data_IF_431289370809
#
_entry.id   IF_431289370809
#
_cell.length_a   1.000
_cell.length_b   1.000
_cell.length_c   1.000
_cell.angle_alpha   90.00
_cell.angle_beta   90.00
_cell.angle_gamma   90.00
#
_symmetry.space_group_name_H-M   'P 1'
#
loop_
_entity.id
_entity.type
_entity.pdbx_description
1 polymer ?
#
# COMPACT_ATOMS: atom_id res chain seq x y z
N UNK A 1 57.29 9.45 -23.13
CA UNK A 1 55.88 9.26 -22.43
C UNK A 1 56.24 10.05 -21.28
N UNK A 2 55.36 10.81 -20.96
CA UNK A 2 54.71 11.92 -19.78
C UNK A 2 53.61 11.57 -19.04
N UNK A 3 53.68 10.72 -18.10
CA UNK A 3 52.40 10.76 -17.22
C UNK A 3 52.39 11.98 -16.63
N UNK A 4 51.05 12.17 -16.47
CA UNK A 4 50.81 12.99 -15.82
C UNK A 4 50.58 13.25 -14.33
N UNK A 5 51.32 14.60 -13.81
CA UNK A 5 51.05 15.09 -12.77
C UNK A 5 50.15 15.29 -11.63
N UNK A 6 48.69 15.30 -12.39
CA UNK A 6 47.46 15.30 -12.14
C UNK A 6 46.53 14.20 -11.21
N UNK A 7 46.87 13.04 -11.86
CA UNK A 7 46.55 11.76 -10.81
C UNK A 7 46.57 12.04 -9.37
N UNK A 8 47.85 12.86 -9.04
CA UNK A 8 48.30 12.11 -7.69
C UNK A 8 47.62 13.56 -6.62
N UNK A 9 47.13 14.77 -7.40
CA UNK A 9 46.25 16.16 -6.39
C UNK A 9 44.72 15.38 -6.64
N UNK A 10 44.26 14.65 -7.07
CA UNK A 10 43.16 14.09 -7.08
C UNK A 10 43.03 13.06 -5.58
N UNK A 11 43.77 12.16 -5.49
CA UNK A 11 43.76 11.51 -4.89
C UNK A 11 43.98 12.26 -3.34
N UNK A 12 44.98 13.35 -2.89
CA UNK A 12 45.05 13.78 -1.90
C UNK A 12 43.94 14.13 -1.38
N UNK A 13 43.29 15.25 -2.67
CA UNK A 13 41.83 16.10 -2.23
C UNK A 13 40.71 14.46 -1.79
N UNK A 14 40.61 13.68 -2.26
CA UNK A 14 40.07 12.59 -1.57
C UNK A 14 40.27 12.32 -0.13
N UNK A 15 41.17 11.89 0.15
CA UNK A 15 41.83 12.01 1.35
C UNK A 15 41.45 12.77 2.18
N UNK A 16 41.54 13.81 1.92
CA UNK A 16 41.20 15.37 3.18
C UNK A 16 39.38 15.04 2.79
N UNK A 17 39.17 15.01 2.05
CA UNK A 17 37.09 14.79 2.37
C UNK A 17 37.00 13.80 3.42
N UNK A 18 38.10 12.25 3.19
CA UNK A 18 37.79 11.74 3.87
C UNK A 18 38.08 11.73 5.66
N UNK A 19 38.95 12.36 5.72
CA UNK A 19 39.22 12.87 6.99
C UNK A 19 38.36 13.72 7.71
N UNK A 20 37.31 14.35 6.62
CA UNK A 20 36.15 15.10 7.38
C UNK A 20 34.68 14.39 8.06
N UNK A 21 34.59 12.97 7.49
CA UNK A 21 33.59 12.22 7.88
C UNK A 21 33.89 11.58 9.14
N UNK A 22 34.78 11.25 9.62
CA UNK A 22 35.21 10.56 11.04
C UNK A 22 34.75 11.34 12.28
N UNK A 23 34.16 12.83 12.29
CA UNK A 23 33.44 12.90 13.25
C UNK A 23 31.91 12.77 12.99
N UNK A 24 31.17 12.35 11.86
CA UNK A 24 30.26 11.89 12.02
C UNK A 24 29.16 10.76 12.39
N UNK A 25 30.28 9.49 11.70
CA UNK A 25 29.81 8.46 12.38
C UNK A 25 30.25 8.38 13.97
N UNK A 26 30.75 9.22 14.65
CA UNK A 26 31.12 8.87 16.08
C UNK A 26 29.90 9.79 16.73
N UNK A 27 29.08 11.03 16.13
CA UNK A 27 28.07 11.75 16.27
C UNK A 27 26.37 10.15 16.32
N UNK A 28 26.50 9.83 15.38
CA UNK A 28 25.86 8.69 15.08
C UNK A 28 25.62 7.65 16.04
N UNK A 29 27.02 7.19 15.98
CA UNK A 29 27.17 5.98 16.98
C UNK A 29 26.78 6.16 19.12
N UNK A 30 26.55 7.21 19.16
CA UNK A 30 26.64 7.89 20.36
C UNK A 30 25.17 8.06 20.82
N UNK A 31 23.95 9.17 19.15
CA UNK A 31 22.61 8.59 19.64
C UNK A 31 21.94 7.45 19.32
N UNK A 32 22.90 6.47 18.42
CA UNK A 32 22.16 5.00 18.49
C UNK A 32 22.50 4.33 20.09
N UNK A 33 23.43 4.73 21.03
CA UNK A 33 23.42 4.31 22.13
C UNK A 33 22.34 4.44 23.29
N UNK A 34 21.98 6.09 23.11
CA UNK A 34 21.24 6.51 24.18
C UNK A 34 19.56 6.00 23.93
N UNK A 35 19.27 5.10 22.84
CA UNK A 35 17.98 4.95 22.21
C UNK A 35 18.05 2.94 22.50
N UNK A 36 18.63 2.44 22.71
CA UNK A 36 18.86 1.25 23.47
C UNK A 36 18.86 1.13 24.66
N UNK A 37 19.09 2.26 25.69
CA UNK A 37 18.67 1.67 27.10
C UNK A 37 17.72 2.38 27.84
N UNK A 38 16.51 2.12 26.88
CA UNK A 38 15.07 2.61 27.95
C UNK A 38 13.54 2.01 27.25
N UNK A 39 13.94 0.19 27.31
CA UNK A 39 13.39 -0.35 27.25
C UNK A 39 13.34 -1.79 28.10
N UNK A 40 13.97 -1.57 28.93
CA UNK A 40 14.15 -2.86 29.40
C UNK A 40 13.21 -2.35 31.48
N UNK A 41 12.00 -3.12 31.03
CA UNK A 41 11.09 -3.57 32.35
C UNK A 41 9.74 -3.07 32.10
N UNK A 42 9.70 -4.05 31.19
CA UNK A 42 7.62 -4.83 31.50
C UNK A 42 7.82 -6.29 30.94
N UNK A 43 7.73 -6.91 32.18
CA UNK A 43 6.58 -8.43 32.54
C UNK A 43 6.74 -9.01 31.06
N UNK A 44 7.18 -10.39 31.69
CA UNK A 44 7.04 -11.43 30.73
C UNK A 44 5.33 -11.76 31.12
N UNK A 45 4.40 -11.42 29.85
CA UNK A 45 3.02 -12.40 29.93
C UNK A 45 3.13 -12.55 28.50
N UNK A 46 2.96 -13.71 28.47
CA UNK A 46 2.27 -14.65 27.01
C UNK A 46 1.18 -13.66 26.44
N UNK A 47 1.95 -12.74 25.26
CA UNK A 47 1.35 -12.40 24.06
C UNK A 47 0.57 -13.37 23.45
N UNK A 48 -0.98 -13.62 23.84
CA UNK A 48 -2.01 -13.48 22.88
C UNK A 48 -1.87 -12.66 22.73
N UNK A 49 -1.59 -12.50 21.22
CA UNK A 49 -2.01 -11.73 20.14
C UNK A 49 -3.46 -11.45 20.15
N UNK A 50 -4.30 -10.46 21.07
CA UNK A 50 -5.84 -10.57 20.58
C UNK A 50 -5.25 -9.68 19.09
N UNK A 51 -5.76 -10.40 18.06
CA UNK A 51 -5.81 -9.49 17.05
C UNK A 51 -6.82 -8.19 17.48
N UNK A 52 -6.14 -7.06 18.06
CA UNK A 52 -7.12 -5.96 17.71
C UNK A 52 -8.00 -5.73 16.61
N UNK A 53 -9.29 -5.94 16.21
CA UNK A 53 -9.94 -5.35 15.27
C UNK A 53 -9.74 -3.97 15.55
N UNK A 54 -9.59 -3.52 14.12
CA UNK A 54 -9.52 -2.00 13.57
C UNK A 54 -11.30 -1.58 13.68
N UNK A 55 -11.68 -0.11 14.25
CA UNK A 55 -12.51 0.15 14.43
C UNK A 55 -12.91 1.05 13.12
N UNK A 56 -14.29 1.27 12.85
CA UNK A 56 -14.55 2.60 11.93
C UNK A 56 -13.96 3.87 11.87
N UNK A 57 -13.83 4.53 12.62
CA UNK A 57 -12.93 5.35 12.70
C UNK A 57 -11.37 5.42 12.84
N UNK A 58 -11.06 4.42 12.96
CA UNK A 58 -8.98 4.21 12.20
C UNK A 58 -8.86 3.61 11.06
N UNK A 59 -10.44 3.42 10.47
CA UNK A 59 -10.16 2.94 8.64
C UNK A 59 -10.28 4.75 8.28
N UNK A 60 -11.53 5.31 8.60
CA UNK A 60 -11.67 6.95 8.44
C UNK A 60 -10.21 7.64 8.96
N UNK A 61 -9.26 7.48 9.29
CA UNK A 61 -7.75 7.99 10.16
C UNK A 61 -6.95 7.47 8.80
N UNK A 62 -7.28 6.29 8.52
CA UNK A 62 -6.06 5.71 8.07
C UNK A 62 -6.22 5.74 6.19
N UNK A 63 -7.58 6.88 6.04
CA UNK A 63 -7.41 6.61 4.68
C UNK A 63 -8.00 8.84 4.33
N UNK A 64 -8.37 9.09 5.59
CA UNK A 64 -8.19 11.00 5.49
C UNK A 64 -7.21 11.46 4.77
N UNK A 65 -5.99 10.96 4.79
CA UNK A 65 -4.73 11.68 4.00
C UNK A 65 -5.44 11.54 2.23
N UNK A 66 -5.63 10.16 1.80
CA UNK A 66 -6.13 9.78 0.60
C UNK A 66 -7.51 10.41 0.04
N UNK A 67 -8.37 10.98 1.24
CA UNK A 67 -9.23 11.73 0.61
C UNK A 67 -9.38 13.41 0.25
N UNK A 68 -8.23 13.81 0.50
CA UNK A 68 -7.54 15.05 0.19
C UNK A 68 -8.77 16.06 0.80
N UNK A 69 -8.97 15.63 2.42
CA UNK A 69 -9.82 16.31 3.09
C UNK A 69 -11.67 16.33 2.73
N UNK A 70 -11.68 15.75 2.29
CA UNK A 70 -13.25 15.36 1.64
C UNK A 70 -13.97 14.38 2.89
N UNK A 71 -14.89 14.92 3.06
CA UNK A 71 -15.75 13.12 4.14
C UNK A 71 -15.73 12.37 2.90
N UNK A 72 -15.49 10.55 3.44
CA UNK A 72 -15.68 9.91 2.63
C UNK A 72 -16.85 9.24 3.55
N UNK A 73 -17.69 8.19 2.79
CA UNK A 73 -18.65 7.80 3.10
C UNK A 73 -18.16 6.23 3.71
N UNK A 74 -17.93 5.44 5.18
CA UNK A 74 -17.41 4.30 5.18
C UNK A 74 -18.62 3.53 5.56
N UNK A 75 -18.40 2.32 5.42
CA UNK A 75 -19.40 1.13 5.94
C UNK A 75 -19.18 -0.18 6.11
N UNK A 76 -19.56 -0.62 7.12
CA UNK A 76 -18.98 -2.32 7.85
C UNK A 76 -19.97 -2.95 6.53
N UNK A 77 -19.51 -3.90 5.95
CA UNK A 77 -20.07 -4.74 5.26
C UNK A 77 -20.04 -6.26 5.26
N UNK A 78 -20.55 -7.30 5.63
CA UNK A 78 -20.83 -8.40 5.93
C UNK A 78 -20.80 -9.11 4.23
N UNK A 79 -19.56 -9.24 4.03
CA UNK A 79 -18.69 -10.12 2.86
C UNK A 79 -18.94 -8.95 1.64
N UNK A 80 -18.39 -9.14 0.64
CA UNK A 80 -18.39 -8.19 -1.07
C UNK A 80 -17.63 -9.11 -1.84
N UNK A 81 -18.35 -8.62 -3.11
CA UNK A 81 -17.94 -9.41 -4.26
C UNK A 81 -17.78 -7.73 -5.47
N UNK A 82 -16.41 -7.53 -5.51
CA UNK A 82 -16.52 -6.66 -6.43
C UNK A 82 -16.72 -6.90 -7.91
N UNK A 83 -15.95 -8.21 -8.52
CA UNK A 83 -16.03 -8.52 -9.44
C UNK A 83 -15.93 -9.78 -9.41
N UNK A 84 -16.89 -10.58 -10.91
CA UNK A 84 -16.64 -11.63 -11.50
C UNK A 84 -16.58 -13.26 -9.88
N UNK A 85 -17.42 -12.81 -8.69
CA UNK A 85 -17.09 -13.73 -8.06
C UNK A 85 -17.81 -15.16 -8.03
N UNK A 86 -17.21 -16.08 -7.79
CA UNK A 86 -17.77 -17.86 -7.68
C UNK A 86 -18.46 -17.93 -6.68
N UNK A 87 -19.57 -18.63 -6.98
CA UNK A 87 -20.80 -19.38 -5.60
C UNK A 87 -19.40 -19.51 -4.56
N UNK A 88 -18.83 -19.87 -3.91
CA UNK A 88 -18.03 -20.03 -2.74
C UNK A 88 -17.07 -18.77 -1.96
N UNK A 89 -17.50 -17.77 -2.49
CA UNK A 89 -17.60 -16.68 -2.39
C UNK A 89 -16.20 -16.05 -1.86
N UNK A 90 -14.73 -17.21 -2.03
CA UNK A 90 -13.47 -17.25 -2.66
C UNK A 90 -12.61 -16.62 -3.81
N UNK A 91 -12.34 -15.69 -3.73
CA UNK A 91 -11.53 -15.14 -4.87
C UNK A 91 -11.12 -13.89 -4.76
N UNK A 92 -10.10 -13.59 -5.71
CA UNK A 92 -9.21 -12.35 -5.81
C UNK A 92 -10.30 -10.77 -5.47
N UNK A 93 -11.49 -10.77 -5.36
CA UNK A 93 -12.15 -9.78 -5.71
C UNK A 93 -13.55 -9.45 -4.84
N UNK A 94 -13.26 -10.93 -4.06
CA UNK A 94 -14.71 -11.12 -2.93
C UNK A 94 -14.03 -11.71 -1.51
N UNK A 95 -14.80 -11.32 -0.24
CA UNK A 95 -14.66 -11.76 0.69
C UNK A 95 -16.55 -12.01 1.14
N UNK A 96 -15.90 -13.58 2.07
CA UNK A 96 -17.28 -13.57 2.89
C UNK A 96 -17.16 -12.85 4.29
N UNK A 97 -15.97 -12.49 4.35
CA UNK A 97 -15.56 -12.15 5.90
C UNK A 97 -16.35 -10.35 5.97
N UNK A 98 -16.43 -10.36 7.53
CA UNK A 98 -16.69 -8.83 7.60
C UNK A 98 -15.69 -7.43 7.27
N UNK A 99 -15.82 -6.47 6.13
CA UNK A 99 -14.98 -5.77 5.41
C UNK A 99 -15.62 -4.48 5.84
N UNK A 100 -14.77 -3.46 5.52
CA UNK A 100 -14.67 -1.65 5.53
C UNK A 100 -14.95 -1.42 4.09
N UNK A 101 -16.45 -1.28 3.52
CA UNK A 101 -16.42 -0.52 2.04
C UNK A 101 -16.04 0.98 2.62
N UNK A 102 -15.22 1.45 1.63
CA UNK A 102 -15.27 2.85 1.71
C UNK A 102 -14.91 3.86 0.19
N UNK A 103 -15.78 4.61 0.01
CA UNK A 103 -16.26 5.09 -0.96
C UNK A 103 -15.86 6.33 -1.35
N UNK A 104 -14.99 6.47 -2.42
CA UNK A 104 -14.57 8.29 -3.03
C UNK A 104 -15.30 8.38 -4.19
N UNK A 105 -16.24 7.65 -4.54
CA UNK A 105 -17.26 7.99 -5.53
C UNK A 105 -17.79 9.35 -6.11
N UNK A 106 -17.22 9.91 -6.94
CA UNK A 106 -18.21 10.94 -7.51
C UNK A 106 -18.41 11.18 -8.81
N UNK A 107 -19.24 12.49 -9.22
CA UNK A 107 -19.95 12.18 -10.07
C UNK A 107 -19.14 11.73 -11.74
N UNK A 108 -19.58 10.32 -12.27
CA UNK A 108 -18.94 9.79 -13.11
C UNK A 108 -17.09 9.21 -13.22
N UNK A 109 -16.90 9.38 -11.62
CA UNK A 109 -16.14 8.43 -11.65
C UNK A 109 -16.55 7.18 -10.43
N UNK A 110 -16.00 6.00 -10.70
CA UNK A 110 -16.13 5.09 -9.13
C UNK A 110 -15.00 4.90 -9.16
N UNK A 111 -15.02 4.68 -7.64
CA UNK A 111 -13.57 4.92 -6.69
C UNK A 111 -14.23 4.16 -5.40
N UNK A 112 -13.71 2.78 -5.34
CA UNK A 112 -13.92 1.58 -3.71
C UNK A 112 -13.05 1.00 -3.19
N UNK A 113 -12.96 1.41 -1.93
CA UNK A 113 -11.56 0.67 -1.69
C UNK A 113 -12.95 -0.68 -0.73
N UNK A 114 -12.09 -1.57 -0.09
CA UNK A 114 -12.70 -2.45 0.94
C UNK A 114 -10.65 -2.76 1.75
N UNK A 115 -11.19 -2.57 2.88
CA UNK A 115 -10.48 -3.09 3.83
C UNK A 115 -11.40 -4.27 4.41
N UNK A 116 -9.94 -5.08 5.30
CA UNK A 116 -10.21 -6.22 6.13
C UNK A 116 -10.71 -5.02 7.68
N UNK A 117 -10.86 -6.00 8.77
CA UNK A 117 -11.40 -6.03 9.67
C UNK A 117 -9.54 -5.81 10.72
N UNK A 118 -9.18 -6.28 9.73
CA UNK A 118 -7.44 -5.94 10.43
C UNK A 118 -6.21 -4.82 10.00
N UNK A 119 -7.19 -4.38 9.06
CA UNK A 119 -6.86 -2.56 8.58
C UNK A 119 -5.94 -2.81 7.10
N UNK A 120 -6.16 -3.96 6.95
CA UNK A 120 -5.33 -4.36 4.99
C UNK A 120 -6.24 -3.91 4.27
N UNK A 121 -5.81 -3.20 3.38
CA UNK A 121 -6.69 -3.01 1.59
C UNK A 121 -6.54 -4.40 1.22
N UNK A 122 -8.08 -5.08 0.98
CA UNK A 122 -8.43 -6.05 0.08
C UNK A 122 -8.55 -5.79 -1.16
N UNK A 123 -9.11 -5.28 -1.60
CA UNK A 123 -9.50 -4.51 -2.91
C UNK A 123 -9.60 -2.99 -3.18
N UNK A 124 -9.22 -2.70 -4.36
CA UNK A 124 -9.16 -0.90 -4.95
C UNK A 124 -9.72 -1.44 -6.45
N UNK A 125 -11.04 -0.48 -6.50
CA UNK A 125 -11.65 -0.37 -7.74
C UNK A 125 -11.88 1.37 -7.81
N UNK A 126 -11.60 1.24 -9.55
CA UNK A 126 -11.39 2.73 -10.13
C UNK A 126 -11.79 2.90 -11.33
N UNK A 127 -12.86 3.50 -11.99
CA UNK A 127 -13.36 3.94 -12.87
C UNK A 127 -14.52 4.54 -13.67
N UNK A 128 -15.48 4.05 -14.18
CA UNK A 128 -16.59 4.56 -14.33
C UNK A 128 -17.73 4.01 -14.94
N UNK A 129 -18.58 4.38 -15.80
CA UNK A 129 -19.90 4.02 -15.76
C UNK A 129 -19.58 2.24 -17.28
N UNK A 130 -18.57 2.96 -18.01
CA UNK A 130 -18.39 1.70 -19.20
C UNK A 130 -16.79 0.77 -18.67
N UNK A 131 -16.27 0.96 -17.65
CA UNK A 131 -14.81 0.50 -17.63
C UNK A 131 -14.64 0.62 -16.31
N UNK A 132 -14.46 -0.37 -15.50
CA UNK A 132 -13.96 -0.66 -13.37
C UNK A 132 -12.43 -1.75 -14.28
N UNK A 133 -11.26 -1.01 -13.26
CA UNK A 133 -10.32 -1.65 -13.17
C UNK A 133 -10.23 -1.95 -11.20
N UNK A 134 -10.05 -3.17 -10.99
CA UNK A 134 -9.97 -3.82 -9.58
C UNK A 134 -8.46 -4.10 -9.35
N UNK A 135 -7.66 -4.01 -8.30
CA UNK A 135 -6.75 -4.54 -7.82
C UNK A 135 -6.72 -4.97 -6.27
N UNK A 136 -6.65 -6.32 -6.14
CA UNK A 136 -6.04 -6.74 -5.14
C UNK A 136 -4.26 -6.97 -4.65
N UNK A 137 -3.44 -6.38 -3.78
CA UNK A 137 -2.19 -6.28 -3.98
C UNK A 137 -2.16 -7.27 -3.38
N UNK A 138 -2.45 -8.15 -2.31
CA UNK A 138 -2.07 -8.74 -1.97
C UNK A 138 -2.77 -10.44 -1.62
N UNK A 139 -3.36 -10.76 -2.92
CA UNK A 139 -4.12 -12.14 -3.15
C UNK A 139 -2.91 -12.89 -2.62
N UNK A 140 -2.86 -14.16 -1.97
CA UNK A 140 -1.42 -14.99 -1.95
C UNK A 140 -0.68 -14.45 -1.82
N UNK A 141 -0.14 -13.81 -1.63
CA UNK A 141 1.41 -12.92 -1.67
C UNK A 141 1.20 -12.08 -2.96
N UNK A 142 0.68 -12.73 -3.42
CA UNK A 142 0.51 -11.40 -5.33
C UNK A 142 -0.23 -10.57 -5.67
N UNK A 143 0.01 -9.31 -6.39
CA UNK A 143 -0.84 -8.39 -6.54
C UNK A 143 -1.65 -8.59 -7.99
N UNK A 144 -2.92 -8.49 -7.96
CA UNK A 144 -3.97 -9.36 -9.09
C UNK A 144 -4.76 -7.97 -9.93
N UNK A 145 -4.56 -7.95 -10.74
CA UNK A 145 -5.40 -6.45 -11.44
C UNK A 145 -6.28 -7.11 -12.64
N UNK A 146 -7.64 -6.24 -12.80
CA UNK A 146 -8.19 -6.96 -13.55
C UNK A 146 -9.16 -5.64 -14.39
N UNK A 147 -9.26 -5.91 -15.03
CA UNK A 147 -10.39 -5.16 -16.16
C UNK A 147 -11.57 -5.77 -16.18
N UNK A 148 -12.57 -5.38 -16.05
CA UNK A 148 -13.92 -5.66 -15.95
C UNK A 148 -14.91 -4.15 -17.09
N UNK A 149 -15.55 -4.44 -18.04
CA UNK A 149 -16.56 -4.02 -18.75
C UNK A 149 -17.89 -4.24 -18.38
N UNK A 150 -18.66 -2.65 -18.32
CA UNK A 150 -20.43 -3.35 -18.42
C UNK A 150 -21.11 -4.16 -19.52
N UNK A 151 -21.31 -5.09 -18.86
CA UNK A 151 -22.29 -5.68 -20.09
C UNK A 151 -23.76 -6.18 -19.34
N UNK A 152 -24.64 -5.25 -20.01
CA UNK A 152 -26.04 -4.60 -18.87
C UNK A 152 -25.65 -4.29 -17.57
N UNK A 153 -26.23 -4.95 -16.84
CA UNK A 153 -25.97 -4.91 -15.69
C UNK A 153 -24.89 -5.42 -14.61
N UNK A 154 -24.04 -5.60 -15.68
CA UNK A 154 -23.14 -7.12 -14.96
C UNK A 154 -21.84 -6.50 -15.50
N UNK A 155 -20.68 -6.27 -14.13
CA UNK A 155 -19.02 -6.32 -14.76
C UNK A 155 -18.64 -7.29 -15.28
N UNK A 156 -17.70 -8.14 -16.36
CA UNK A 156 -17.46 -8.83 -16.63
C UNK A 156 -15.62 -8.63 -16.98
N UNK A 157 -15.52 -9.39 -16.38
CA UNK A 157 -13.77 -9.22 -16.60
C UNK A 157 -13.29 -9.59 -17.70
N UNK A 158 -12.50 -9.01 -18.43
CA UNK A 158 -11.85 -8.95 -20.01
C UNK A 158 -10.50 -9.35 -19.79
N UNK A 159 -9.40 -8.63 -19.15
CA UNK A 159 -8.71 -8.83 -19.16
C UNK A 159 -7.14 -8.31 -17.54
N UNK A 160 -6.89 -10.06 -17.20
CA UNK A 160 -5.77 -10.26 -16.16
C UNK A 160 -4.90 -10.04 -16.57
N UNK A 161 -4.28 -9.58 -14.80
CA UNK A 161 -3.00 -9.03 -14.85
C UNK A 161 -2.23 -9.27 -13.55
N UNK A 162 -0.90 -9.94 -13.41
CA UNK A 162 -0.44 -10.05 -12.26
C UNK A 162 0.88 -9.08 -12.44
N UNK A 163 1.35 -9.47 -10.45
CA UNK A 163 2.48 -9.29 -9.66
C UNK A 163 2.87 -7.72 -10.82
N UNK A 164 4.31 -7.63 -11.20
CA UNK A 164 4.91 -6.04 -11.79
C UNK A 164 4.46 -5.54 -13.16
N UNK A 165 3.10 -6.61 -14.05
CA UNK A 165 2.70 -5.82 -14.69
C UNK A 165 1.80 -5.37 -13.97
N UNK A 166 0.41 -5.95 -13.01
CA UNK A 166 -0.64 -5.21 -12.65
C UNK A 166 -0.15 -3.98 -11.46
N UNK A 167 1.61 -4.11 -11.12
CA UNK A 167 1.49 -2.68 -10.20
C UNK A 167 2.02 -1.65 -11.34
N UNK A 168 2.49 -2.04 -12.31
CA UNK A 168 3.21 -1.15 -13.61
C UNK A 168 2.09 -0.39 -14.01
N UNK A 169 0.92 -1.38 -14.17
CA UNK A 169 -0.22 -0.78 -15.16
C UNK A 169 -1.37 -0.47 -14.01
N UNK A 170 -1.25 -0.67 -13.28
CA UNK A 170 -2.33 0.32 -12.00
C UNK A 170 -1.72 1.60 -11.68
N UNK A 171 -0.60 1.71 -11.62
CA UNK A 171 0.52 2.99 -11.15
C UNK A 171 0.04 4.05 -12.74
N UNK A 172 -0.39 3.96 -13.58
CA UNK A 172 -0.79 4.42 -14.92
C UNK A 172 -2.40 4.66 -14.86
N UNK A 173 -2.99 3.59 -14.47
CA UNK A 173 -5.01 3.78 -14.24
C UNK A 173 -4.91 4.56 -13.33
N UNK A 174 -4.39 4.67 -11.83
CA UNK A 174 -4.49 5.69 -11.13
C UNK A 174 -4.15 7.09 -11.42
N UNK A 175 -3.29 7.30 -12.41
CA UNK A 175 -2.86 8.06 -12.86
C UNK A 175 -4.09 9.31 -14.12
N UNK A 176 -4.20 8.28 -14.69
CA UNK A 176 -5.37 8.17 -15.60
C UNK A 176 -6.76 8.85 -15.21
N UNK A 177 -7.06 8.67 -13.75
CA UNK A 177 -8.35 9.21 -13.51
C UNK A 177 -8.36 10.13 -12.15
#
# INVERSE_FOLDING_TARGET
>A
MKLSYNATKLEIEMLRKNKERKPLEKILLKMGIALLATNIVVGSTNCSHEKTEVSISQIAELVRQKADGREVNIRERKGFCAVHCKKDGEGPFSSNKTVYEVDFSTSGLYHKEFYSKDGFLLVEGIGNESERWFRNPNWKGKTVLVRALKTGSIWYPTEDYMDKEAEALWAKIKADY
#
